data_IF_717532880545
#
_entry.id   IF_717532880545
#
_cell.length_a   1.000
_cell.length_b   1.000
_cell.length_c   1.000
_cell.angle_alpha   90.00
_cell.angle_beta   90.00
_cell.angle_gamma   90.00
#
_symmetry.space_group_name_H-M   'P 1'
#
loop_
_entity.id
_entity.type
_entity.pdbx_description
1 polymer ?
#
# COMPACT_ATOMS: atom_id res chain seq x y z
N UNK A 1 -12.48 -28.74 33.70
CA UNK A 1 -11.15 -28.85 34.72
C UNK A 1 -9.75 -28.76 34.25
N UNK A 2 -8.90 -27.79 35.05
CA UNK A 2 -7.87 -27.55 34.64
C UNK A 2 -6.76 -28.51 34.81
N UNK A 3 -5.83 -28.60 34.26
CA UNK A 3 -5.27 -29.64 33.61
C UNK A 3 -4.45 -30.52 34.55
N UNK A 4 -4.34 -31.82 35.18
CA UNK A 4 -3.69 -32.43 35.96
C UNK A 4 -1.82 -32.86 36.61
N UNK A 5 -1.78 -32.56 34.90
CA UNK A 5 -0.12 -32.35 34.72
C UNK A 5 0.31 -31.74 33.62
N UNK A 6 1.54 -31.66 33.39
CA UNK A 6 1.64 -30.52 32.20
C UNK A 6 1.64 -31.50 30.69
N UNK A 7 1.61 -32.77 31.18
CA UNK A 7 1.40 -33.20 29.78
C UNK A 7 -0.15 -33.48 29.78
N UNK A 8 -0.91 -33.28 30.31
CA UNK A 8 -2.42 -33.18 30.19
C UNK A 8 -2.56 -31.91 29.35
N UNK A 9 -2.02 -30.73 29.64
CA UNK A 9 -2.32 -28.86 28.91
C UNK A 9 -1.47 -29.17 28.21
N UNK A 10 -0.64 -30.47 27.45
CA UNK A 10 0.08 -30.17 26.27
C UNK A 10 -0.73 -31.27 24.87
N UNK A 11 -1.73 -32.23 25.64
CA UNK A 11 -2.24 -32.66 24.79
C UNK A 11 -3.64 -32.12 24.65
N UNK A 12 -4.25 -30.88 25.47
CA UNK A 12 -5.31 -30.52 25.51
C UNK A 12 -5.30 -29.64 24.09
N UNK A 13 -3.90 -29.05 24.81
CA UNK A 13 -3.14 -27.14 23.65
C UNK A 13 -3.35 -28.33 22.23
N UNK A 14 -2.55 -29.38 21.49
CA UNK A 14 -2.27 -29.79 20.46
C UNK A 14 -3.62 -30.37 19.95
N UNK A 15 -4.62 -31.21 20.68
CA UNK A 15 -6.04 -31.17 20.41
C UNK A 15 -6.71 -29.90 19.74
N UNK A 16 -6.67 -28.76 20.74
CA UNK A 16 -7.48 -27.71 19.50
C UNK A 16 -6.56 -26.97 18.56
N UNK A 17 -4.78 -27.21 19.04
CA UNK A 17 -4.38 -26.68 17.78
C UNK A 17 -4.63 -27.64 16.54
N UNK A 18 -5.02 -28.69 16.37
CA UNK A 18 -5.39 -29.72 15.36
C UNK A 18 -6.74 -28.97 14.69
N UNK A 19 -8.04 -28.61 16.09
CA UNK A 19 -9.31 -28.33 15.55
C UNK A 19 -8.73 -26.94 14.82
N UNK A 20 -8.28 -26.19 15.10
CA UNK A 20 -8.26 -24.65 14.70
C UNK A 20 -6.90 -24.64 13.61
N UNK A 21 -6.23 -25.86 13.13
CA UNK A 21 -5.15 -25.61 11.78
C UNK A 21 -5.79 -25.36 10.56
N UNK A 22 -6.68 -25.59 9.96
CA UNK A 22 -7.45 -24.80 8.37
C UNK A 22 -7.40 -23.67 8.86
N UNK A 23 -7.79 -23.27 9.99
CA UNK A 23 -7.89 -21.70 9.53
C UNK A 23 -6.98 -20.74 9.71
N UNK A 24 -5.89 -21.50 9.95
CA UNK A 24 -3.90 -20.45 9.71
C UNK A 24 -3.42 -20.83 9.09
N UNK A 25 -2.64 -19.56 8.49
CA UNK A 25 -1.59 -20.06 7.58
C UNK A 25 -0.18 -19.83 8.43
N UNK A 26 -0.42 -19.56 9.88
CA UNK A 26 0.91 -18.84 10.67
C UNK A 26 0.73 -18.71 12.00
N UNK A 27 1.16 -18.87 13.15
CA UNK A 27 1.30 -18.97 14.56
C UNK A 27 2.22 -18.48 15.25
N UNK A 28 2.18 -17.62 15.78
CA UNK A 28 3.39 -16.80 16.52
C UNK A 28 3.12 -17.33 18.19
N UNK A 29 4.31 -17.93 18.77
CA UNK A 29 4.45 -19.02 19.86
C UNK A 29 5.76 -17.54 20.94
N UNK A 30 5.41 -17.12 22.22
CA UNK A 30 6.06 -17.02 23.35
C UNK A 30 7.04 -17.99 23.87
N UNK A 31 8.12 -17.66 23.78
CA UNK A 31 9.33 -18.71 24.29
C UNK A 31 9.69 -17.93 25.56
N UNK A 32 9.57 -18.46 26.79
CA UNK A 32 10.00 -17.47 27.81
C UNK A 32 11.77 -18.38 28.15
N UNK A 33 12.65 -17.89 28.43
CA UNK A 33 13.75 -18.03 28.86
C UNK A 33 14.01 -18.69 30.15
N UNK A 34 13.37 -18.24 31.31
CA UNK A 34 13.65 -18.43 32.57
C UNK A 34 11.76 -18.16 33.25
N UNK A 35 11.90 -18.69 34.19
CA UNK A 35 10.34 -18.44 35.22
C UNK A 35 10.07 -16.78 35.64
N UNK A 36 11.27 -16.08 36.18
CA UNK A 36 10.98 -14.53 36.53
C UNK A 36 10.23 -14.16 35.34
N UNK A 37 10.66 -14.40 33.86
CA UNK A 37 10.12 -13.54 32.45
C UNK A 37 9.06 -14.03 32.13
N UNK A 38 8.67 -15.16 32.59
CA UNK A 38 7.20 -16.04 32.19
C UNK A 38 6.35 -15.19 33.15
N UNK A 39 6.90 -15.29 34.57
CA UNK A 39 5.72 -14.45 35.87
C UNK A 39 5.65 -12.62 35.46
N UNK A 40 6.65 -12.23 35.26
CA UNK A 40 6.49 -10.63 34.56
C UNK A 40 5.76 -10.72 33.47
N UNK A 41 5.59 -11.44 32.50
CA UNK A 41 4.66 -11.51 31.30
C UNK A 41 3.41 -12.09 31.14
N UNK A 42 3.48 -12.95 31.99
CA UNK A 42 1.72 -13.89 32.52
C UNK A 42 1.73 -14.02 33.66
N UNK A 43 1.41 -13.14 34.82
CA UNK A 43 1.33 -13.45 35.76
C UNK A 43 0.46 -14.23 36.43
N UNK A 44 0.33 -15.63 37.17
CA UNK A 44 -0.63 -16.44 37.66
C UNK A 44 -1.10 -16.90 36.87
N UNK A 45 -0.37 -17.35 35.26
CA UNK A 45 -0.12 -18.40 34.19
C UNK A 45 0.38 -19.72 35.10
N UNK A 46 0.06 -20.81 33.86
CA UNK A 46 1.25 -22.52 34.18
C UNK A 46 2.17 -21.66 34.27
N UNK A 47 3.34 -22.97 34.76
CA UNK A 47 4.72 -22.62 35.27
C UNK A 47 5.62 -23.00 33.70
N UNK A 48 7.12 -22.52 33.85
CA UNK A 48 7.68 -22.32 32.76
C UNK A 48 8.02 -24.24 32.04
N UNK A 49 7.59 -25.24 32.89
CA UNK A 49 7.71 -26.31 32.11
C UNK A 49 6.22 -27.12 31.31
N UNK A 50 5.44 -26.62 32.39
CA UNK A 50 4.27 -26.32 31.13
C UNK A 50 4.06 -25.32 30.28
N UNK A 51 4.43 -24.37 30.38
CA UNK A 51 4.23 -23.65 28.66
C UNK A 51 5.01 -24.11 27.62
N UNK A 52 6.87 -24.83 28.21
CA UNK A 52 7.39 -25.39 27.12
C UNK A 52 6.60 -26.61 26.31
N UNK A 53 6.15 -27.47 27.70
CA UNK A 53 5.45 -28.45 26.89
C UNK A 53 3.69 -28.15 26.01
N UNK A 54 3.52 -27.20 26.28
CA UNK A 54 2.54 -26.76 25.28
C UNK A 54 2.65 -26.31 24.10
N UNK A 55 3.55 -25.24 24.27
CA UNK A 55 4.30 -24.73 22.67
C UNK A 55 4.96 -25.97 22.05
N UNK A 56 5.60 -26.46 22.73
CA UNK A 56 6.02 -27.41 22.14
C UNK A 56 5.18 -28.96 20.97
N UNK A 57 3.82 -29.15 21.80
CA UNK A 57 3.00 -29.33 21.11
C UNK A 57 2.19 -29.28 20.10
N UNK A 58 1.73 -28.04 20.61
CA UNK A 58 0.93 -27.27 19.65
C UNK A 58 1.79 -26.75 17.96
N UNK A 59 2.99 -26.18 18.40
CA UNK A 59 3.94 -26.42 16.81
C UNK A 59 3.86 -27.38 16.70
N UNK A 60 3.82 -28.97 16.80
CA UNK A 60 3.84 -29.69 16.61
C UNK A 60 2.98 -30.56 15.53
N UNK A 61 1.88 -30.32 16.12
CA UNK A 61 0.46 -30.27 15.80
C UNK A 61 0.00 -29.23 14.40
N UNK A 62 0.48 -28.17 14.48
CA UNK A 62 0.58 -26.93 13.58
C UNK A 62 1.28 -26.94 12.36
N UNK A 63 2.56 -27.50 13.04
CA UNK A 63 3.45 -28.04 11.62
C UNK A 63 3.43 -28.95 10.57
N UNK A 64 2.61 -29.77 11.42
CA UNK A 64 2.19 -31.43 10.46
C UNK A 64 1.11 -31.01 9.48
N UNK A 65 0.15 -30.09 9.81
CA UNK A 65 -0.83 -29.36 9.08
C UNK A 65 -0.67 -28.52 7.64
N UNK A 66 1.09 -27.69 8.35
CA UNK A 66 1.55 -27.38 7.15
C UNK A 66 1.37 -25.36 7.72
N UNK A 67 0.97 -25.64 8.44
CA UNK A 67 1.12 -23.69 8.91
C UNK A 67 2.27 -23.23 9.83
N UNK A 68 2.99 -22.47 9.64
CA UNK A 68 3.86 -21.71 9.38
C UNK A 68 4.44 -21.32 11.30
N UNK A 69 5.25 -22.06 12.15
CA UNK A 69 5.91 -21.51 13.15
C UNK A 69 6.81 -20.59 13.04
N UNK A 70 6.37 -19.54 14.02
CA UNK A 70 7.27 -18.01 14.85
C UNK A 70 7.29 -18.87 16.17
N UNK A 71 8.68 -18.19 16.27
CA UNK A 71 8.59 -18.13 17.83
C UNK A 71 9.40 -16.88 18.53
N UNK A 72 8.73 -15.97 18.68
CA UNK A 72 9.98 -14.92 19.48
C UNK A 72 10.16 -15.06 21.14
N UNK A 73 11.12 -14.64 21.45
CA UNK A 73 12.04 -14.87 22.74
C UNK A 73 11.54 -13.84 23.76
N UNK A 74 10.98 -14.29 25.00
CA UNK A 74 10.66 -12.88 25.65
C UNK A 74 11.72 -12.47 26.19
N UNK A 75 11.72 -10.78 25.87
CA UNK A 75 13.03 -10.00 26.39
C UNK A 75 12.33 -9.29 27.70
N UNK A 76 12.46 -9.32 28.74
CA UNK A 76 11.95 -8.43 30.12
C UNK A 76 12.29 -6.89 29.47
N UNK A 77 13.31 -6.18 28.92
CA UNK A 77 13.49 -5.04 29.16
C UNK A 77 12.81 -4.74 27.59
N UNK A 78 12.67 -5.17 26.47
CA UNK A 78 11.93 -4.69 25.88
C UNK A 78 10.76 -4.91 25.91
N UNK A 79 9.84 -5.66 26.81
CA UNK A 79 8.76 -5.87 27.45
C UNK A 79 8.07 -4.73 28.26
N UNK A 80 9.10 -4.59 29.11
CA UNK A 80 9.33 -2.96 29.86
C UNK A 80 9.25 -1.70 29.24
N UNK A 81 9.57 -1.40 28.04
CA UNK A 81 9.87 -0.88 27.21
C UNK A 81 8.50 -0.07 26.50
N UNK A 82 8.16 -1.24 25.94
CA UNK A 82 6.57 -1.32 25.20
C UNK A 82 5.47 -0.87 26.40
N UNK A 83 5.29 -1.58 27.53
CA UNK A 83 4.70 -1.06 28.45
C UNK A 83 4.52 0.21 28.76
N UNK A 84 5.45 1.01 28.71
CA UNK A 84 5.86 2.02 28.95
C UNK A 84 4.73 3.25 29.20
N UNK A 85 3.96 2.81 27.51
CA UNK A 85 3.30 3.76 27.30
C UNK A 85 1.54 3.46 27.15
N UNK A 86 1.46 2.14 27.86
CA UNK A 86 0.44 1.46 27.58
C UNK A 86 -0.16 0.79 29.19
N UNK A 87 -1.82 0.81 28.80
CA UNK A 87 -2.54 -0.07 30.18
C UNK A 87 -1.66 -1.55 30.30
N UNK A 88 -1.07 -1.37 31.83
CA UNK A 88 -0.76 -3.24 32.05
C UNK A 88 -2.04 -4.23 32.26
N UNK A 89 -2.54 -4.37 31.31
CA UNK A 89 -3.31 -5.35 31.52
C UNK A 89 -3.31 -6.59 30.66
N UNK A 90 -3.65 -8.12 30.91
CA UNK A 90 -3.55 -9.43 30.47
C UNK A 90 -3.57 -9.06 28.94
N UNK A 91 -4.29 -8.47 28.09
CA UNK A 91 -4.77 -8.20 26.99
C UNK A 91 -3.84 -7.88 26.34
N UNK A 92 -3.16 -6.95 26.74
CA UNK A 92 -1.78 -6.01 26.59
C UNK A 92 -0.86 -6.87 26.50
N UNK A 93 -0.57 -7.65 27.50
CA UNK A 93 0.96 -8.38 27.82
C UNK A 93 1.26 -9.31 26.27
N UNK A 94 -0.96 -10.22 26.11
CA UNK A 94 -0.61 -11.12 24.73
C UNK A 94 -0.45 -10.35 23.74
N UNK A 95 -0.91 -8.86 23.32
CA UNK A 95 -0.71 -8.06 22.15
C UNK A 95 0.84 -7.37 21.73
N UNK A 96 1.81 -8.17 22.85
CA UNK A 96 3.33 -7.87 22.86
C UNK A 96 3.36 -8.51 21.59
N UNK A 97 4.48 -8.02 20.67
CA UNK A 97 5.40 -8.71 20.29
C UNK A 97 6.74 -7.85 19.60
N UNK A 98 7.71 -9.07 20.39
CA UNK A 98 9.35 -8.65 19.89
C UNK A 98 9.62 -8.64 18.85
N UNK A 99 9.09 -7.72 17.87
CA UNK A 99 9.23 -7.61 16.26
C UNK A 99 10.91 -7.88 15.48
N UNK A 100 11.78 -7.89 16.81
CA UNK A 100 13.30 -7.37 16.27
C UNK A 100 13.78 -8.62 16.82
N UNK A 101 12.98 -10.00 17.50
CA UNK A 101 13.82 -11.16 18.16
C UNK A 101 12.36 -12.05 17.58
N UNK A 102 12.05 -11.97 16.41
CA UNK A 102 11.11 -13.22 16.37
C UNK A 102 12.31 -14.88 15.07
N UNK A 103 12.01 -15.78 15.38
CA UNK A 103 12.71 -16.62 15.09
C UNK A 103 11.37 -17.38 13.86
N UNK A 104 11.49 -18.02 12.82
CA UNK A 104 11.26 -18.59 11.68
C UNK A 104 11.83 -20.03 11.55
N UNK A 105 11.43 -20.82 11.10
CA UNK A 105 11.93 -22.30 10.21
C UNK A 105 12.59 -23.08 11.11
N UNK A 106 13.67 -23.53 10.81
CA UNK A 106 14.56 -24.54 11.23
C UNK A 106 14.89 -24.01 12.65
N UNK A 107 15.41 -22.04 12.63
CA UNK A 107 15.47 -21.54 13.71
C UNK A 107 14.55 -21.69 15.03
N UNK A 108 13.36 -21.42 14.63
CA UNK A 108 12.15 -21.32 15.57
C UNK A 108 11.89 -23.07 15.98
N UNK A 109 11.96 -23.87 15.29
CA UNK A 109 11.83 -25.34 15.20
C UNK A 109 13.06 -25.96 16.28
N UNK A 110 14.21 -25.50 16.13
CA UNK A 110 14.98 -25.75 17.04
C UNK A 110 14.90 -25.45 18.38
N UNK A 111 14.53 -23.86 18.73
CA UNK A 111 14.45 -23.61 19.79
C UNK A 111 13.27 -24.36 20.75
N UNK A 112 12.67 -24.79 19.82
CA UNK A 112 11.18 -25.19 20.42
C UNK A 112 11.41 -27.30 20.99
N UNK A 113 12.18 -27.52 20.13
CA UNK A 113 12.89 -28.87 20.67
C UNK A 113 11.86 -29.99 19.41
N UNK A 114 11.70 -29.38 18.59
CA UNK A 114 10.77 -29.93 17.47
C UNK A 114 11.53 -30.35 16.45
N UNK A 115 11.34 -31.22 15.39
CA UNK A 115 12.48 -32.06 13.89
C UNK A 115 11.46 -30.20 12.93
N UNK A 116 12.92 -29.79 12.77
CA UNK A 116 12.46 -29.01 11.83
C UNK A 116 12.07 -29.41 10.62
N UNK A 117 11.46 -28.38 10.69
CA UNK A 117 10.81 -28.33 9.64
C UNK A 117 11.12 -29.02 7.78
N UNK A 118 10.44 -29.62 6.96
CA UNK A 118 11.17 -30.13 6.03
C UNK A 118 11.84 -29.36 5.01
N UNK A 119 12.93 -29.90 4.47
CA UNK A 119 13.75 -28.08 3.78
C UNK A 119 12.68 -27.77 2.93
N UNK A 120 12.57 -26.74 2.19
CA UNK A 120 11.42 -26.14 1.29
C UNK A 120 12.18 -26.72 -0.09
N UNK A 121 10.87 -27.11 -0.95
CA UNK A 121 11.29 -27.70 -1.78
C UNK A 121 12.63 -27.18 -3.23
N UNK A 122 12.54 -27.45 -3.68
CA UNK A 122 14.13 -26.60 -4.15
C UNK A 122 13.07 -26.30 -4.65
N UNK A 123 14.11 -24.83 -5.13
CA UNK A 123 13.14 -23.96 -6.43
C UNK A 123 12.75 -24.96 -7.57
N UNK A 124 11.26 -24.19 -8.38
CA UNK A 124 11.10 -24.81 -9.16
C UNK A 124 11.71 -24.89 -10.71
N UNK A 125 11.83 -26.12 -11.32
CA UNK A 125 12.80 -26.15 -12.49
C UNK A 125 12.54 -26.11 -13.79
N UNK A 126 12.14 -24.68 -13.98
CA UNK A 126 11.59 -24.55 -15.29
C UNK A 126 12.19 -25.01 -16.62
N UNK A 127 11.72 -26.03 -17.93
CA UNK A 127 12.58 -25.75 -18.40
C UNK A 127 13.25 -24.36 -19.64
N UNK A 128 14.11 -24.33 -20.46
CA UNK A 128 14.28 -23.72 -20.85
C UNK A 128 13.91 -23.06 -22.07
N UNK A 129 12.64 -23.73 -22.63
CA UNK A 129 12.03 -23.41 -23.44
C UNK A 129 10.87 -22.88 -23.08
N UNK A 130 10.95 -21.32 -22.95
CA UNK A 130 9.33 -21.09 -22.31
C UNK A 130 7.93 -21.14 -23.13
N UNK A 131 7.53 -21.23 -23.97
CA UNK A 131 6.24 -22.41 -25.06
C UNK A 131 5.87 -23.14 -24.48
N UNK A 132 6.09 -24.14 -23.81
CA UNK A 132 5.39 -24.77 -23.26
C UNK A 132 4.90 -24.52 -21.26
N UNK A 133 5.72 -23.72 -20.73
CA UNK A 133 5.37 -23.13 -19.77
C UNK A 133 4.08 -22.38 -19.59
N UNK A 134 4.55 -21.34 -20.66
CA UNK A 134 3.19 -20.23 -21.36
C UNK A 134 2.11 -20.98 -21.88
N UNK A 135 2.28 -21.89 -22.39
CA UNK A 135 0.85 -22.38 -22.75
C UNK A 135 0.33 -22.97 -21.32
N UNK A 136 0.95 -23.36 -20.34
CA UNK A 136 0.17 -24.47 -19.37
C UNK A 136 -0.53 -23.31 -18.56
N UNK A 137 0.01 -21.79 -18.61
CA UNK A 137 -0.05 -20.79 -17.75
C UNK A 137 -1.65 -20.31 -18.41
N UNK A 138 -1.84 -20.48 -19.89
CA UNK A 138 -2.83 -19.75 -20.57
C UNK A 138 -3.72 -20.77 -20.24
N UNK A 139 -3.80 -22.48 -20.36
CA UNK A 139 -4.46 -23.39 -20.29
C UNK A 139 -5.08 -23.32 -18.31
N UNK A 140 -4.21 -23.00 -17.78
CA UNK A 140 -4.96 -22.67 -16.52
C UNK A 140 -5.78 -21.82 -16.20
N UNK A 141 -5.38 -20.07 -16.87
CA UNK A 141 -6.69 -19.02 -16.99
C UNK A 141 -7.57 -19.34 -17.73
N UNK A 142 -7.69 -20.15 -18.97
CA UNK A 142 -8.74 -20.70 -19.97
C UNK A 142 -9.66 -21.27 -18.64
N UNK A 143 -9.34 -22.38 -17.71
CA UNK A 143 -10.20 -23.25 -17.10
C UNK A 143 -10.57 -22.47 -15.50
N UNK A 144 -10.26 -21.42 -15.50
CA UNK A 144 -10.64 -20.34 -14.26
C UNK A 144 -10.18 -21.41 -12.58
N UNK A 145 -9.09 -21.67 -12.68
CA UNK A 145 -8.20 -22.14 -11.60
C UNK A 145 -7.44 -21.25 -11.10
N UNK A 146 -8.18 -20.35 -10.64
CA UNK A 146 -7.31 -19.45 -9.67
C UNK A 146 -6.54 -19.64 -8.95
N UNK A 147 -6.50 -20.35 -7.83
CA UNK A 147 -5.38 -21.12 -7.04
C UNK A 147 -4.40 -21.62 -7.94
N UNK A 148 -4.45 -22.42 -8.98
CA UNK A 148 -3.18 -22.75 -9.52
C UNK A 148 -2.28 -21.97 -10.55
N UNK A 149 -3.22 -20.84 -10.69
CA UNK A 149 -2.53 -19.86 -11.65
C UNK A 149 -1.50 -19.13 -10.65
N UNK A 150 -2.20 -18.99 -9.69
CA UNK A 150 -1.37 -17.89 -8.45
C UNK A 150 -0.24 -18.81 -8.17
N UNK A 151 -0.37 -20.40 -7.82
CA UNK A 151 0.85 -20.95 -7.35
C UNK A 151 2.13 -20.98 -8.48
N UNK A 152 1.75 -20.83 -9.76
CA UNK A 152 2.31 -21.02 -10.98
C UNK A 152 2.73 -19.75 -11.41
N UNK A 153 2.83 -18.87 -11.32
CA UNK A 153 2.81 -17.24 -11.14
C UNK A 153 4.18 -17.19 -9.97
N UNK A 154 3.47 -17.79 -8.68
CA UNK A 154 4.86 -17.00 -8.06
C UNK A 154 5.88 -17.77 -8.12
N UNK A 155 5.60 -19.22 -8.46
CA UNK A 155 6.94 -20.33 -9.17
C UNK A 155 7.50 -19.95 -9.80
N UNK A 156 7.07 -19.18 -11.19
CA UNK A 156 8.03 -18.52 -12.21
C UNK A 156 8.41 -16.92 -11.82
N UNK A 157 7.92 -16.25 -11.12
CA UNK A 157 8.84 -14.96 -10.32
C UNK A 157 9.43 -15.29 -9.33
N UNK A 158 9.57 -16.39 -8.01
CA UNK A 158 10.81 -16.64 -7.49
C UNK A 158 11.96 -17.27 -8.04
N UNK A 159 11.43 -18.03 -9.42
CA UNK A 159 12.71 -18.46 -10.07
C UNK A 159 13.05 -17.22 -11.91
N UNK A 160 12.76 -16.43 -11.44
CA UNK A 160 13.17 -15.35 -12.38
C UNK A 160 12.90 -15.64 -13.96
N UNK A 161 11.64 -16.33 -13.93
CA UNK A 161 11.50 -16.56 -15.05
C UNK A 161 10.38 -15.40 -16.08
N UNK A 162 11.00 -14.45 -16.36
CA UNK A 162 9.90 -13.59 -16.68
C UNK A 162 9.99 -13.47 -18.39
N UNK A 163 10.68 -14.40 -19.31
CA UNK A 163 10.76 -14.69 -20.57
C UNK A 163 9.48 -15.71 -21.08
N UNK A 164 8.73 -16.12 -19.80
CA UNK A 164 7.90 -17.06 -20.03
C UNK A 164 6.67 -16.14 -19.66
N UNK A 165 6.22 -15.22 -18.75
CA UNK A 165 5.41 -14.21 -18.62
C UNK A 165 5.46 -13.26 -19.86
N UNK A 166 6.13 -12.95 -20.14
CA UNK A 166 6.61 -11.90 -21.25
C UNK A 166 5.51 -12.50 -22.53
N UNK A 167 6.19 -14.28 -22.51
CA UNK A 167 5.90 -14.84 -24.08
C UNK A 167 3.56 -15.12 -23.54
N UNK A 168 3.14 -15.53 -22.31
CA UNK A 168 2.14 -15.28 -21.84
C UNK A 168 1.30 -14.54 -22.08
N UNK A 169 1.88 -12.89 -21.96
CA UNK A 169 1.40 -11.32 -22.05
C UNK A 169 1.21 -11.28 -23.57
N UNK A 170 2.02 -11.79 -24.01
CA UNK A 170 2.04 -11.94 -25.84
C UNK A 170 0.81 -12.47 -26.31
N UNK A 171 0.66 -13.89 -25.91
CA UNK A 171 0.15 -14.85 -27.00
C UNK A 171 -1.27 -14.68 -26.02
N UNK A 172 -1.63 -14.10 -24.75
CA UNK A 172 -3.20 -13.31 -24.66
C UNK A 172 -3.50 -12.41 -25.45
N UNK A 173 -2.40 -11.02 -25.73
CA UNK A 173 -2.94 -9.97 -26.36
C UNK A 173 -3.54 -10.13 -28.06
N UNK A 174 -2.43 -11.38 -28.42
CA UNK A 174 -2.35 -12.33 -29.58
C UNK A 174 -4.17 -12.73 -29.92
N UNK A 175 -4.45 -13.54 -29.00
CA UNK A 175 -5.73 -14.57 -28.69
C UNK A 175 -6.90 -13.80 -28.32
N UNK A 176 -6.93 -12.60 -27.32
CA UNK A 176 -8.49 -12.11 -26.73
C UNK A 176 -7.92 -10.61 -26.30
N UNK A 177 -6.86 -9.55 -27.21
CA UNK A 177 -6.62 -8.29 -27.54
C UNK A 177 -5.97 -7.65 -26.52
N UNK A 178 -5.80 -7.08 -26.39
CA UNK A 178 -4.72 -5.93 -25.75
C UNK A 178 -5.21 -5.62 -24.21
N UNK A 179 -6.51 -5.47 -23.77
CA UNK A 179 -7.21 -4.88 -23.03
C UNK A 179 -7.40 -6.55 -22.04
N UNK A 180 -7.14 -7.89 -22.21
CA UNK A 180 -6.96 -8.86 -21.86
C UNK A 180 -5.50 -8.84 -21.23
N UNK A 181 -4.24 -8.67 -22.20
CA UNK A 181 -3.14 -8.54 -21.59
C UNK A 181 -2.36 -7.39 -20.71
N UNK A 182 -3.15 -6.39 -21.03
CA UNK A 182 -3.23 -5.22 -19.53
C UNK A 182 -3.73 -6.06 -18.45
N UNK A 183 -4.95 -6.34 -18.33
CA UNK A 183 -5.28 -7.25 -17.09
C UNK A 183 -4.83 -8.24 -16.55
N UNK A 184 -4.05 -9.01 -17.49
CA UNK A 184 -2.89 -10.38 -16.87
C UNK A 184 -1.78 -9.09 -16.57
N UNK A 185 -1.18 -8.26 -17.22
CA UNK A 185 0.08 -7.78 -16.82
C UNK A 185 -0.44 -7.29 -14.99
N UNK A 186 -1.56 -6.43 -15.31
CA UNK A 186 -1.77 -6.05 -14.14
C UNK A 186 -1.40 -6.64 -12.89
N UNK A 187 -2.68 -8.15 -12.96
CA UNK A 187 -2.42 -9.26 -11.95
C UNK A 187 -1.06 -9.83 -11.74
N UNK A 188 -0.09 -9.89 -12.67
CA UNK A 188 1.21 -10.61 -12.46
C UNK A 188 1.96 -9.03 -11.39
N UNK A 189 1.83 -7.98 -11.98
CA UNK A 189 2.35 -6.98 -11.07
C UNK A 189 1.72 -6.65 -9.54
N UNK A 190 0.61 -6.84 -9.02
CA UNK A 190 0.29 -7.39 -7.81
C UNK A 190 0.64 -8.14 -7.06
N UNK A 191 1.27 -9.86 -8.29
CA UNK A 191 1.52 -10.44 -7.47
C UNK A 191 2.75 -10.56 -7.03
N UNK A 192 3.97 -9.91 -8.12
CA UNK A 192 5.05 -9.92 -7.93
C UNK A 192 5.67 -8.42 -6.98
N UNK A 193 4.10 -7.94 -6.16
CA UNK A 193 4.54 -6.80 -4.84
C UNK A 193 4.60 -7.22 -3.72
N UNK A 194 3.85 -8.14 -3.71
CA UNK A 194 3.84 -9.10 -2.08
C UNK A 194 4.65 -10.13 -2.31
N UNK A 195 5.11 -10.74 -1.30
CA UNK A 195 5.66 -12.59 -1.29
C UNK A 195 5.76 -12.86 0.43
N UNK A 196 5.10 -14.25 0.53
CA UNK A 196 5.86 -15.12 1.55
C UNK A 196 6.81 -15.08 2.33
N UNK A 197 7.38 -14.04 2.25
CA UNK A 197 8.83 -13.69 2.89
C UNK A 197 9.08 -13.37 3.61
N UNK A 198 10.72 -12.66 4.03
CA UNK A 198 10.63 -11.58 4.92
C UNK A 198 10.23 -12.39 6.82
N UNK A 199 10.50 -11.38 7.73
CA UNK A 199 10.73 -12.10 9.23
C UNK A 199 9.04 -11.82 10.14
N UNK A 200 8.04 -11.28 9.36
CA UNK A 200 6.37 -11.53 9.38
C UNK A 200 6.16 -12.46 8.50
N UNK A 201 6.45 -13.28 7.92
CA UNK A 201 6.39 -13.86 6.91
C UNK A 201 5.47 -13.76 5.83
N UNK A 202 5.28 -12.27 5.35
CA UNK A 202 4.46 -11.64 4.68
C UNK A 202 5.01 -10.54 4.07
N UNK A 203 5.30 -9.76 3.17
CA UNK A 203 6.01 -8.79 2.39
C UNK A 203 5.60 -8.19 1.23
N UNK A 204 5.50 -6.41 1.20
CA UNK A 204 4.88 -6.14 0.12
C UNK A 204 5.46 -4.93 -0.15
N UNK A 205 5.28 -4.31 -1.26
CA UNK A 205 5.87 -3.56 -1.98
C UNK A 205 4.87 -2.14 -1.81
N UNK A 206 5.38 -1.05 -0.93
CA UNK A 206 3.96 0.15 -0.66
C UNK A 206 4.83 1.65 -1.31
N UNK A 207 3.83 2.01 -2.11
CA UNK A 207 4.73 3.55 -2.67
C UNK A 207 3.28 4.83 -2.08
N UNK A 208 4.21 6.13 -1.48
CA UNK A 208 3.49 7.14 -1.05
C UNK A 208 3.89 7.84 -2.37
N UNK A 209 2.61 8.44 -3.08
CA UNK A 209 3.27 9.24 -4.00
C UNK A 209 2.39 10.77 -3.58
N UNK A 210 3.63 11.74 -4.18
CA UNK A 210 3.36 13.21 -3.64
C UNK A 210 3.32 13.98 -4.71
N UNK A 211 2.30 14.79 -4.69
CA UNK A 211 2.60 15.73 -5.48
C UNK A 211 3.61 17.15 -5.07
N UNK A 212 4.42 17.08 -6.05
CA UNK A 212 5.69 17.83 -5.25
C UNK A 212 5.64 19.19 -5.48
N UNK A 213 6.17 20.07 -4.71
CA UNK A 213 5.92 21.63 -4.92
C UNK A 213 6.61 22.37 -6.36
N UNK A 214 6.18 23.31 -7.00
CA UNK A 214 7.29 23.96 -7.95
C UNK A 214 8.96 24.67 -7.53
N UNK A 215 8.76 24.37 -6.25
CA UNK A 215 10.06 24.78 -5.70
C UNK A 215 10.64 24.47 -4.46
N UNK A 216 11.82 24.05 -4.01
CA UNK A 216 11.86 23.31 -2.75
C UNK A 216 11.54 22.12 -2.84
N UNK A 217 12.42 20.88 -3.52
CA UNK A 217 12.04 19.17 -2.94
C UNK A 217 11.97 19.10 -1.70
N UNK A 218 10.92 18.67 -1.22
CA UNK A 218 10.67 18.10 0.22
C UNK A 218 11.66 17.10 0.64
N UNK A 219 12.14 16.56 1.94
CA UNK A 219 12.99 15.28 2.22
C UNK A 219 12.38 14.51 2.43
N UNK A 220 12.51 13.47 1.71
CA UNK A 220 11.99 11.88 1.18
C UNK A 220 11.72 11.46 2.49
N UNK A 221 13.03 11.21 3.53
CA UNK A 221 13.28 10.30 4.35
C UNK A 221 12.39 11.19 5.86
N UNK A 222 12.89 12.07 5.70
CA UNK A 222 11.82 13.33 6.79
C UNK A 222 10.67 13.06 6.23
N UNK A 223 9.70 12.99 5.18
CA UNK A 223 8.28 12.73 5.38
C UNK A 223 7.95 11.34 5.64
N UNK A 224 8.88 10.00 4.56
CA UNK A 224 7.75 8.79 5.60
C UNK A 224 8.37 8.70 6.65
N UNK A 225 9.19 8.78 7.37
CA UNK A 225 9.14 9.25 9.01
C UNK A 225 8.89 9.65 9.61
N UNK A 226 7.77 11.05 9.13
CA UNK A 226 6.46 11.35 9.57
C UNK A 226 5.29 10.79 10.00
N UNK A 227 5.40 10.10 8.26
CA UNK A 227 3.82 9.25 8.11
C UNK A 227 3.94 8.11 9.14
N UNK A 228 5.26 7.77 9.80
CA UNK A 228 5.31 6.52 10.75
C UNK A 228 5.02 6.93 11.73
N UNK A 229 5.46 8.08 12.34
CA UNK A 229 5.30 9.04 13.39
C UNK A 229 3.39 9.70 13.65
N UNK A 230 2.89 9.40 12.99
CA UNK A 230 1.72 10.05 13.17
C UNK A 230 0.67 9.04 13.16
N UNK A 231 0.98 7.85 13.25
CA UNK A 231 0.26 6.70 13.63
C UNK A 231 -0.83 6.24 13.08
N UNK A 232 -0.36 6.66 11.83
CA UNK A 232 -1.78 6.24 10.62
C UNK A 232 -1.72 4.51 10.35
N UNK A 233 -0.62 4.18 10.74
CA UNK A 233 -0.51 2.62 10.40
C UNK A 233 -1.04 1.37 11.33
N UNK A 234 -1.77 1.06 11.16
CA UNK A 234 -1.94 -0.55 11.90
C UNK A 234 -1.57 -0.79 12.75
N UNK A 235 -1.45 -0.93 14.21
CA UNK A 235 -0.56 -1.32 14.87
C UNK A 235 0.22 -2.34 14.50
N UNK A 236 -0.41 -3.38 13.81
CA UNK A 236 0.66 -4.44 13.26
C UNK A 236 1.07 -4.13 12.23
N UNK A 237 1.00 -3.35 10.96
CA UNK A 237 1.59 -2.43 10.01
C UNK A 237 2.77 -2.10 10.69
N UNK A 238 3.79 -2.91 9.62
CA UNK A 238 5.11 -1.93 9.58
C UNK A 238 5.98 -1.45 8.23
N UNK A 239 6.06 0.37 8.18
CA UNK A 239 6.47 0.15 6.76
C UNK A 239 7.69 0.76 6.97
N UNK A 240 8.78 0.46 5.91
CA UNK A 240 10.29 1.02 5.89
C UNK A 240 10.38 1.61 4.59
N UNK A 241 10.69 2.81 4.80
CA UNK A 241 10.84 3.79 3.28
C UNK A 241 12.38 3.58 2.70
N UNK A 242 12.71 3.79 1.50
CA UNK A 242 13.72 3.95 1.23
C UNK A 242 14.05 5.30 1.19
N UNK A 243 15.05 5.61 1.72
CA UNK A 243 15.96 7.61 1.00
C UNK A 243 15.71 7.54 -0.24
N UNK A 244 15.43 9.24 -0.32
CA UNK A 244 15.45 9.63 -2.07
C UNK A 244 14.42 9.07 -2.42
N UNK A 245 13.79 10.38 -3.54
CA UNK A 245 12.56 10.29 -4.27
C UNK A 245 12.66 9.03 -5.62
N UNK A 246 11.65 8.39 -6.27
CA UNK A 246 11.81 7.80 -7.33
C UNK A 246 10.44 7.91 -8.31
N UNK A 247 10.85 7.88 -9.62
CA UNK A 247 9.98 8.11 -10.52
C UNK A 247 8.61 7.83 -10.25
N UNK A 248 7.59 8.10 -10.70
CA UNK A 248 6.38 7.28 -11.48
C UNK A 248 6.61 6.84 -12.37
N UNK A 249 7.10 7.09 -13.98
CA UNK A 249 7.48 6.52 -14.89
C UNK A 249 8.49 5.21 -14.86
N UNK A 250 9.27 5.78 -14.07
CA UNK A 250 9.97 4.40 -13.59
C UNK A 250 9.66 3.31 -12.93
N UNK A 251 8.92 3.17 -12.27
CA UNK A 251 8.09 2.16 -11.32
C UNK A 251 7.14 1.54 -12.33
N UNK A 252 6.22 2.40 -13.11
CA UNK A 252 5.34 2.10 -14.13
C UNK A 252 6.01 1.17 -15.58
N UNK A 253 7.28 1.46 -15.79
CA UNK A 253 8.31 0.71 -16.39
C UNK A 253 8.85 -0.62 -15.75
N UNK A 254 8.45 -1.35 -14.80
CA UNK A 254 8.78 -2.02 -14.18
C UNK A 254 8.64 -3.42 -14.59
N UNK A 255 8.86 -4.16 -15.07
CA UNK A 255 8.23 -5.57 -15.14
C UNK A 255 8.05 -6.48 -14.02
N UNK A 256 7.11 -7.47 -14.04
CA UNK A 256 6.79 -8.46 -12.88
C UNK A 256 7.95 -8.86 -12.28
N UNK A 257 9.18 -9.49 -12.95
CA UNK A 257 10.23 -9.98 -12.21
C UNK A 257 11.01 -9.01 -11.90
N UNK A 258 11.01 -7.31 -12.32
CA UNK A 258 11.99 -6.31 -11.74
C UNK A 258 11.29 -5.78 -10.58
N UNK A 259 9.98 -5.60 -10.47
CA UNK A 259 9.11 -5.48 -9.40
C UNK A 259 9.68 -6.75 -7.89
N UNK A 260 9.33 -7.64 -8.32
CA UNK A 260 10.27 -8.84 -7.23
C UNK A 260 11.47 -8.71 -7.08
N UNK A 261 12.32 -8.19 -7.89
CA UNK A 261 13.55 -8.45 -7.40
C UNK A 261 13.78 -6.89 -6.53
N UNK A 262 13.06 -5.98 -6.99
CA UNK A 262 12.92 -4.79 -5.81
C UNK A 262 12.59 -5.17 -4.87
N UNK A 263 11.38 -5.76 -4.59
CA UNK A 263 11.15 -6.05 -3.50
C UNK A 263 12.04 -7.15 -2.46
N UNK A 264 12.94 -8.48 -3.04
CA UNK A 264 13.60 -9.03 -2.25
C UNK A 264 14.82 -8.22 -2.36
N UNK A 265 15.43 -7.32 -2.85
CA UNK A 265 16.56 -6.07 -2.33
C UNK A 265 15.80 -5.40 -1.06
N UNK A 266 15.02 -5.05 -1.37
CA UNK A 266 14.70 -4.30 0.32
C UNK A 266 14.30 -5.23 1.42
N UNK A 267 13.89 -6.65 0.94
CA UNK A 267 13.88 -7.50 2.28
C UNK A 267 15.58 -8.08 2.46
N UNK A 268 16.06 -7.80 1.51
CA UNK A 268 18.20 -8.02 2.42
C UNK A 268 18.39 -6.48 2.78
N UNK A 269 17.53 -5.49 3.23
CA UNK A 269 18.56 -4.18 3.28
C UNK A 269 19.17 -3.55 2.41
N UNK A 270 19.09 -3.97 0.59
CA UNK A 270 20.13 -3.84 0.00
C UNK A 270 19.13 -2.23 -0.71
N UNK A 271 19.88 -1.20 -1.43
CA UNK A 271 18.98 -0.63 -2.58
C UNK A 271 18.82 -1.18 -3.66
N UNK A 272 17.69 -1.04 -4.47
CA UNK A 272 17.01 -1.41 -5.23
C UNK A 272 17.97 -1.02 -6.73
N UNK A 273 18.32 -2.06 -7.50
CA UNK A 273 19.29 -1.99 -8.75
C UNK A 273 18.54 -1.28 -9.99
N UNK A 274 17.12 -2.49 -9.68
CA UNK A 274 15.98 -2.02 -10.84
C UNK A 274 15.24 -0.75 -10.94
N UNK A 275 15.19 -0.34 -9.53
CA UNK A 275 14.42 1.02 -9.14
C UNK A 275 15.91 2.65 -8.64
N UNK A 276 16.36 2.50 -9.17
CA UNK A 276 17.54 3.93 -8.58
C UNK A 276 16.86 5.06 -8.19
N UNK A 277 16.93 6.17 -7.27
CA UNK A 277 16.71 7.41 -6.94
C UNK A 277 16.86 7.99 -8.30
N UNK A 278 15.68 8.90 -8.41
CA UNK A 278 15.25 9.56 -9.70
C UNK A 278 15.87 11.17 -9.56
N UNK A 279 16.05 11.62 -10.53
CA UNK A 279 16.48 12.78 -11.00
C UNK A 279 15.90 13.95 -10.49
N UNK A 280 15.83 14.74 -9.42
CA UNK A 280 15.22 15.93 -7.77
C UNK A 280 14.43 16.67 -9.12
N UNK A 281 15.39 17.70 -10.23
CA UNK A 281 15.02 18.25 -11.38
C UNK A 281 14.24 17.79 -12.01
N UNK A 282 13.83 16.98 -12.56
CA UNK A 282 13.21 16.34 -13.33
C UNK A 282 11.98 15.72 -12.45
N UNK A 283 11.71 15.12 -11.34
CA UNK A 283 10.86 14.83 -10.50
C UNK A 283 9.93 16.27 -10.52
N UNK A 284 10.55 17.49 -9.98
CA UNK A 284 10.07 18.50 -9.56
C UNK A 284 9.44 19.41 -10.82
N UNK A 285 9.99 19.39 -12.26
CA UNK A 285 9.15 19.62 -13.50
C UNK A 285 8.26 18.84 -13.85
N UNK A 286 8.12 17.30 -13.72
CA UNK A 286 7.16 16.49 -13.79
C UNK A 286 5.67 17.08 -12.53
N UNK A 287 6.17 17.07 -11.38
CA UNK A 287 4.95 17.32 -10.32
C UNK A 287 4.63 16.51 -9.26
N UNK A 288 5.88 15.68 -9.47
CA UNK A 288 5.23 14.43 -8.86
C UNK A 288 6.70 12.96 -8.35
N UNK A 289 6.72 12.84 -7.69
CA UNK A 289 7.50 11.96 -6.63
C UNK A 289 6.73 10.87 -6.18
N UNK A 290 7.62 9.72 -6.08
CA UNK A 290 7.45 8.61 -4.97
C UNK A 290 8.40 8.29 -3.98
N UNK A 291 8.01 7.86 -2.85
CA UNK A 291 7.92 7.50 -1.44
C UNK A 291 8.21 5.63 -1.66
N UNK A 292 9.20 5.10 -1.96
CA UNK A 292 8.99 3.47 -2.19
C UNK A 292 9.13 2.71 -0.48
N UNK A 293 8.56 1.66 0.00
CA UNK A 293 9.00 0.87 1.22
C UNK A 293 8.25 -0.07 0.92
N UNK A 294 8.77 -0.85 1.92
CA UNK A 294 8.59 -2.13 2.67
C UNK A 294 7.50 -2.33 3.60
N UNK A 295 6.27 -2.70 3.32
CA UNK A 295 5.72 -2.93 4.13
C UNK A 295 5.27 -4.58 4.76
N UNK A 296 5.56 -4.70 6.28
CA UNK A 296 5.41 -5.93 6.76
C UNK A 296 4.24 -6.35 7.68
N UNK A 297 2.94 -7.11 7.39
CA UNK A 297 2.23 -7.41 8.21
C UNK A 297 2.79 -8.28 9.52
N UNK A 298 2.86 -7.76 10.93
CA UNK A 298 2.76 -8.54 11.94
C UNK A 298 1.37 -8.85 12.48
N UNK A 299 0.20 -9.15 11.65
CA UNK A 299 -0.90 -9.69 12.34
C UNK A 299 -0.79 -10.58 12.43
N UNK A 300 0.18 -11.62 13.02
CA UNK A 300 0.53 -12.84 12.77
C UNK A 300 -0.20 -13.29 14.40
N UNK A 301 -1.34 -13.99 14.61
CA UNK A 301 -2.26 -14.19 15.34
C UNK A 301 -1.60 -15.56 16.81
N UNK A 302 -0.72 -14.88 17.68
CA UNK A 302 -0.60 -15.65 18.94
C UNK A 302 -1.29 -16.26 19.47
N UNK A 303 -0.40 -17.59 19.55
CA UNK A 303 -1.58 -18.98 20.51
C UNK A 303 -2.22 -18.27 21.42
N UNK A 304 -1.64 -17.73 22.45
CA UNK A 304 -2.15 -17.01 23.37
C UNK A 304 -3.47 -16.56 23.14
N UNK A 305 -3.28 -15.86 22.06
CA UNK A 305 -4.57 -14.92 21.74
C UNK A 305 -5.74 -16.36 21.23
N UNK A 306 -5.42 -16.96 20.63
CA UNK A 306 -6.09 -18.14 19.83
C UNK A 306 -7.34 -18.86 20.98
N UNK A 307 -6.19 -19.26 21.77
CA UNK A 307 -6.98 -19.83 23.07
C UNK A 307 -7.78 -18.82 23.73
N UNK A 308 -7.79 -17.39 23.95
CA UNK A 308 -8.78 -16.64 24.73
C UNK A 308 -9.63 -16.39 23.84
N UNK A 309 -9.82 -16.26 22.89
CA UNK A 309 -10.29 -14.91 21.82
C UNK A 309 -10.72 -15.93 20.49
N UNK A 310 -10.47 -16.63 20.46
CA UNK A 310 -10.65 -18.27 19.02
C UNK A 310 -9.82 -18.03 18.15
N UNK A 311 -9.81 -18.57 16.73
CA UNK A 311 -9.33 -18.07 15.61
C UNK A 311 -9.07 -16.95 14.89
N UNK A 312 -8.27 -15.93 14.19
CA UNK A 312 -8.87 -14.63 14.09
C UNK A 312 -9.89 -14.99 12.92
N UNK A 313 -11.32 -14.39 12.75
CA UNK A 313 -12.24 -14.51 11.88
C UNK A 313 -11.38 -13.91 10.81
N UNK A 314 -12.09 -14.60 9.28
CA UNK A 314 -11.77 -14.36 8.02
C UNK A 314 -12.40 -13.28 8.02
N UNK A 315 -11.35 -12.96 7.16
CA UNK A 315 -11.65 -11.19 6.34
C UNK A 315 -12.56 -10.96 5.99
N UNK A 316 -13.68 -10.43 6.87
CA UNK A 316 -14.86 -10.01 6.03
C UNK A 316 -15.03 -9.71 4.69
N UNK A 317 -15.57 -9.79 3.89
CA UNK A 317 -15.86 -9.43 2.24
C UNK A 317 -16.56 -7.53 2.75
N UNK A 318 -15.61 -7.00 2.60
CA UNK A 318 -16.62 -5.34 3.04
C UNK A 318 -17.48 -5.39 3.36
N UNK A 319 -18.21 -5.29 4.57
CA UNK A 319 -19.44 -4.58 4.67
C UNK A 319 -20.01 -3.35 4.21
N UNK A 320 -20.23 -2.71 3.03
CA UNK A 320 -20.31 -1.42 2.74
C UNK A 320 -20.18 -0.60 3.82
N UNK A 321 -19.42 -0.04 4.12
CA UNK A 321 -19.50 1.21 5.13
C UNK A 321 -18.00 1.52 5.70
N UNK A 322 -17.70 2.55 6.06
CA UNK A 322 -16.53 2.61 6.46
C UNK A 322 -16.43 2.73 8.26
N UNK A 323 -16.05 2.23 8.73
CA UNK A 323 -15.73 1.60 10.49
C UNK A 323 -15.50 2.92 10.86
N UNK A 324 -15.82 2.92 12.70
CA UNK A 324 -15.02 3.87 12.61
C UNK A 324 -13.79 4.35 13.41
N UNK A 325 -12.92 2.94 13.04
CA UNK A 325 -11.50 2.89 12.91
C UNK A 325 -11.04 3.37 11.29
N UNK A 326 -11.83 3.00 10.65
CA UNK A 326 -11.39 3.19 9.45
C UNK A 326 -11.66 5.33 9.22
N UNK A 327 -13.01 5.56 9.73
CA UNK A 327 -12.92 7.28 9.67
C UNK A 327 -11.75 8.07 10.30
N UNK A 328 -11.76 7.48 11.62
CA UNK A 328 -10.61 7.46 12.70
C UNK A 328 -9.06 7.78 11.66
N UNK A 329 -9.20 6.60 11.36
CA UNK A 329 -7.47 6.90 10.08
C UNK A 329 -7.62 7.50 8.73
N UNK A 330 -8.48 8.12 8.21
CA UNK A 330 -8.99 8.90 7.51
C UNK A 330 -8.56 10.47 8.00
N UNK A 331 -9.08 10.59 9.43
CA UNK A 331 -9.26 12.13 9.47
C UNK A 331 -7.82 12.31 10.10
N UNK A 332 -7.14 11.55 10.70
CA UNK A 332 -5.37 11.43 11.13
C UNK A 332 -4.68 11.44 9.71
N UNK A 333 -4.98 10.93 8.58
CA UNK A 333 -4.53 11.23 7.16
C UNK A 333 -4.37 12.40 6.67
N UNK A 334 -5.34 12.93 6.76
CA UNK A 334 -5.76 14.19 6.36
C UNK A 334 -5.30 15.70 7.10
N UNK A 335 -5.35 15.42 8.46
CA UNK A 335 -4.83 15.90 9.70
C UNK A 335 -2.75 16.15 9.32
N UNK A 336 -2.65 15.15 8.91
CA UNK A 336 -0.70 14.65 8.57
C UNK A 336 -0.38 15.42 7.40
N UNK A 337 -1.35 15.01 6.15
CA UNK A 337 -1.70 15.83 4.83
C UNK A 337 -1.30 17.28 5.06
N UNK A 338 -2.24 17.94 5.52
CA UNK A 338 -2.64 19.37 6.00
C UNK A 338 -0.93 19.58 6.85
N UNK A 339 -0.35 19.43 7.64
CA UNK A 339 0.92 19.54 8.02
C UNK A 339 1.75 19.06 7.03
N UNK A 340 2.22 18.17 6.03
CA UNK A 340 3.26 17.99 5.31
C UNK A 340 3.03 19.31 4.26
N UNK A 341 1.79 19.59 3.46
CA UNK A 341 1.51 20.82 2.85
C UNK A 341 2.67 21.91 3.35
N UNK A 342 1.72 22.52 4.46
CA UNK A 342 2.77 23.65 5.08
C UNK A 342 4.01 23.80 5.68
N UNK A 343 4.28 22.41 5.80
CA UNK A 343 6.19 22.18 6.49
C UNK A 343 6.79 21.88 4.86
N UNK A 344 6.32 21.38 3.48
CA UNK A 344 7.04 21.46 2.24
C UNK A 344 6.98 22.41 1.22
N UNK A 345 6.07 24.01 1.68
CA UNK A 345 5.55 24.52 0.63
C UNK A 345 5.02 24.09 -0.36
N UNK A 346 3.90 23.21 -0.05
CA UNK A 346 2.92 22.77 -0.91
C UNK A 346 2.97 21.65 -1.67
N UNK A 347 3.97 20.72 -1.01
CA UNK A 347 3.90 19.20 -1.02
C UNK A 347 2.34 18.33 -0.91
N UNK A 348 1.95 17.66 -1.67
CA UNK A 348 0.35 16.89 -1.62
C UNK A 348 0.70 15.42 -1.35
N UNK A 349 1.05 14.92 -0.20
CA UNK A 349 0.94 13.60 0.06
C UNK A 349 -0.21 12.71 -0.47
N UNK A 350 -0.42 11.72 -1.26
CA UNK A 350 -1.43 10.84 -1.63
C UNK A 350 -1.85 9.43 -0.81
N UNK A 351 -2.62 8.77 -1.09
CA UNK A 351 -2.78 7.48 -0.55
C UNK A 351 -1.25 6.75 -0.66
N UNK A 352 -1.30 6.17 0.27
CA UNK A 352 0.04 5.13 0.31
C UNK A 352 -0.79 3.75 -0.42
N UNK A 353 -0.34 3.57 -1.36
CA UNK A 353 -0.74 2.41 -2.44
C UNK A 353 -0.04 1.36 -3.01
N UNK A 354 0.09 0.17 -3.19
CA UNK A 354 0.80 -0.48 -4.39
C UNK A 354 1.32 0.19 -5.47
N UNK A 355 2.84 -0.10 -6.17
CA UNK A 355 3.37 0.38 -6.87
C UNK A 355 2.24 0.05 -8.27
N UNK A 356 1.63 -0.73 -8.42
CA UNK A 356 0.73 -1.12 -9.59
C UNK A 356 -0.56 0.38 -9.96
N UNK A 357 -1.06 0.53 -8.61
CA UNK A 357 -1.70 1.70 -8.26
C UNK A 357 -1.40 3.63 -8.37
N UNK A 358 -0.02 3.67 -8.68
CA UNK A 358 0.51 4.63 -8.72
C UNK A 358 -0.10 5.46 -9.41
N UNK A 359 -0.06 4.83 -10.59
CA UNK A 359 -0.60 6.00 -12.03
C UNK A 359 -2.46 6.08 -11.79
N UNK A 360 -3.38 4.90 -11.32
CA UNK A 360 -4.30 5.06 -10.84
C UNK A 360 -4.63 6.54 -10.08
N UNK A 361 -3.99 6.39 -8.82
CA UNK A 361 -3.74 7.06 -7.82
C UNK A 361 -3.67 8.50 -8.25
N UNK A 362 -2.82 8.87 -9.22
CA UNK A 362 -2.64 10.22 -9.48
C UNK A 362 -3.13 10.54 -10.39
N UNK A 363 -4.20 9.68 -10.97
CA UNK A 363 -4.69 10.41 -12.06
C UNK A 363 -6.43 10.65 -11.40
N UNK A 364 -6.70 10.27 -10.31
CA UNK A 364 -7.59 10.55 -9.42
C UNK A 364 -7.24 12.00 -9.04
N UNK A 365 -6.24 11.98 -8.35
CA UNK A 365 -5.73 13.39 -7.83
C UNK A 365 -5.96 14.63 -8.98
N UNK A 366 -5.39 14.14 -9.95
CA UNK A 366 -5.47 15.01 -10.92
C UNK A 366 -6.43 14.95 -12.03
N UNK A 367 -7.80 14.38 -11.23
CA UNK A 367 -8.91 14.50 -11.91
C UNK A 367 -10.04 15.38 -10.99
N UNK A 368 -9.33 15.07 -9.64
CA UNK A 368 -10.12 15.60 -8.41
C UNK A 368 -9.60 17.03 -8.60
N UNK A 369 -8.00 17.61 -8.51
CA UNK A 369 -7.67 18.73 -8.51
C UNK A 369 -8.50 19.69 -9.82
N UNK A 370 -8.33 18.98 -11.47
CA UNK A 370 -9.20 19.53 -12.54
C UNK A 370 -10.61 19.71 -12.24
N UNK A 371 -11.45 18.94 -11.36
CA UNK A 371 -12.78 18.98 -11.21
C UNK A 371 -12.64 20.45 -10.14
N UNK A 372 -11.86 20.95 -9.33
CA UNK A 372 -11.54 22.26 -8.42
C UNK A 372 -11.41 23.21 -9.33
N UNK A 373 -10.98 22.93 -10.80
CA UNK A 373 -10.34 23.97 -11.90
C UNK A 373 -11.25 24.34 -12.81
N UNK A 374 -12.05 23.84 -12.98
CA UNK A 374 -13.34 23.48 -13.95
C UNK A 374 -14.01 24.77 -14.96
N UNK A 375 -14.26 25.44 -13.48
CA UNK A 375 -14.44 26.86 -14.11
C UNK A 375 -13.64 27.73 -15.27
N UNK A 376 -12.08 27.79 -14.46
CA UNK A 376 -11.19 27.76 -15.70
C UNK A 376 -10.86 27.50 -16.66
N UNK A 377 -10.94 26.12 -16.71
CA UNK A 377 -10.97 25.49 -18.32
C UNK A 377 -12.11 25.42 -18.68
N UNK A 378 -13.35 25.57 -18.37
CA UNK A 378 -14.40 26.07 -19.23
C UNK A 378 -14.03 27.49 -19.84
N UNK A 379 -13.67 28.31 -19.13
CA UNK A 379 -13.60 29.67 -18.97
C UNK A 379 -12.65 29.81 -20.42
N UNK A 380 -11.27 28.94 -20.46
CA UNK A 380 -10.15 28.98 -21.84
C UNK A 380 -10.85 28.57 -22.69
N UNK A 381 -11.60 27.42 -22.42
CA UNK A 381 -12.06 26.68 -23.92
C UNK A 381 -13.14 27.05 -24.81
N UNK A 382 -13.72 28.17 -23.67
CA UNK A 382 -14.98 29.33 -24.55
C UNK A 382 -14.28 30.53 -24.94
N UNK A 383 -12.97 31.16 -24.05
CA UNK A 383 -12.19 32.29 -24.94
C UNK A 383 -11.71 31.57 -26.21
N UNK A 384 -10.92 30.19 -26.09
CA UNK A 384 -10.57 29.47 -27.54
C UNK A 384 -11.64 29.52 -28.96
N UNK A 385 -12.36 28.80 -28.24
CA UNK A 385 -13.61 28.88 -29.51
C UNK A 385 -13.71 30.31 -29.75
N UNK A 386 -14.33 31.23 -29.10
CA UNK A 386 -14.81 32.43 -29.61
C UNK A 386 -13.48 33.61 -30.67
N UNK A 387 -12.67 32.76 -30.11
CA UNK A 387 -11.05 33.37 -30.68
C UNK A 387 -11.24 32.67 -32.23
N UNK A 388 -11.12 31.68 -32.09
CA UNK A 388 -11.76 30.83 -34.03
C UNK A 388 -12.76 32.22 -34.45
N UNK A 389 -14.01 31.98 -33.80
CA UNK A 389 -14.82 32.77 -34.27
C UNK A 389 -14.74 34.16 -34.94
N UNK A 390 -13.72 34.50 -34.38
CA UNK A 390 -13.10 36.04 -34.25
C UNK A 390 -12.86 36.42 -35.68
N UNK A 391 -12.61 35.96 -36.46
CA UNK A 391 -11.82 35.86 -38.37
C UNK A 391 -10.31 36.90 -38.33
N UNK A 392 -9.95 36.45 -37.08
CA UNK A 392 -8.47 37.27 -37.56
C UNK A 392 -8.37 38.66 -36.20
N UNK A 393 -9.67 38.99 -35.91
CA UNK A 393 -9.62 40.08 -34.84
C UNK A 393 -9.41 39.63 -33.40
N UNK A 394 -8.81 40.42 -32.72
CA UNK A 394 -8.38 40.64 -30.87
C UNK A 394 -9.61 39.88 -29.82
N UNK A 395 -9.92 39.31 -29.67
CA UNK A 395 -10.90 39.03 -28.76
C UNK A 395 -10.90 39.86 -27.19
N UNK A 396 -11.80 41.07 -26.85
CA UNK A 396 -11.74 41.55 -25.32
C UNK A 396 -12.93 40.45 -24.61
N UNK A 397 -12.65 40.98 -23.23
CA UNK A 397 -13.77 40.20 -22.37
C UNK A 397 -14.18 41.30 -20.98
N UNK A 398 -15.57 41.43 -20.72
CA UNK A 398 -15.83 42.25 -19.58
C UNK A 398 -16.83 41.31 -19.37
N UNK A 399 -16.01 41.20 -17.81
CA UNK A 399 -16.73 40.64 -16.91
C UNK A 399 -17.58 41.41 -15.81
N UNK A 400 -18.38 40.44 -15.50
CA UNK A 400 -19.71 41.37 -14.81
C UNK A 400 -20.35 40.47 -13.46
N UNK A 401 -19.79 40.86 -12.53
CA UNK A 401 -20.56 39.71 -11.47
C UNK A 401 -21.67 39.71 -10.64
N UNK A 402 -22.38 39.33 -10.65
CA UNK A 402 -24.09 39.25 -10.77
C UNK A 402 -24.25 38.62 -9.28
N UNK A 403 -23.90 39.44 -8.30
CA UNK A 403 -24.30 38.53 -6.74
C UNK A 403 -23.20 37.23 -6.80
N UNK A 404 -23.40 36.38 -6.47
CA UNK A 404 -22.19 35.05 -6.38
C UNK A 404 -22.25 34.29 -7.94
N UNK A 405 -22.46 35.10 -8.78
CA UNK A 405 -22.52 34.44 -10.44
C UNK A 405 -21.78 35.39 -11.02
N UNK A 406 -20.78 35.30 -12.28
CA UNK A 406 -19.80 35.47 -12.87
C UNK A 406 -20.16 35.42 -14.16
N UNK A 407 -21.13 36.87 -14.87
CA UNK A 407 -20.97 36.39 -16.38
C UNK A 407 -19.90 37.07 -17.34
N UNK A 408 -19.69 36.67 -18.32
CA UNK A 408 -18.11 37.20 -18.86
C UNK A 408 -19.03 37.31 -20.21
N UNK A 409 -19.05 38.38 -20.87
CA UNK A 409 -19.26 38.94 -22.34
C UNK A 409 -18.15 38.88 -23.11
N UNK A 410 -17.65 38.34 -24.24
CA UNK A 410 -16.71 38.64 -24.96
C UNK A 410 -16.90 39.12 -26.21
N UNK A 411 -16.40 40.01 -26.93
CA UNK A 411 -15.93 41.04 -27.85
C UNK A 411 -14.83 41.17 -28.80
N UNK A 412 -15.20 41.44 -30.09
CA UNK A 412 -14.09 41.80 -30.80
C UNK A 412 -13.28 42.96 -30.64
N UNK A 413 -12.36 43.37 -30.58
CA UNK A 413 -11.47 44.71 -30.47
C UNK A 413 -12.44 46.20 -31.26
N UNK A 414 -13.09 45.40 -32.31
CA UNK A 414 -13.91 46.61 -33.06
C UNK A 414 -15.18 46.94 -32.19
N UNK A 415 -15.33 46.40 -31.54
CA UNK A 415 -17.16 46.03 -30.29
C UNK A 415 -18.13 45.48 -31.22
N UNK A 416 -18.14 44.20 -31.76
CA UNK A 416 -18.60 43.09 -32.56
C UNK A 416 -19.22 42.51 -31.38
N UNK A 417 -20.31 42.10 -30.51
CA UNK A 417 -20.73 41.05 -29.31
C UNK A 417 -20.19 39.66 -30.14
N UNK A 418 -19.45 38.93 -29.40
CA UNK A 418 -19.45 37.39 -30.31
C UNK A 418 -20.26 36.58 -29.72
N UNK A 419 -19.95 36.63 -28.28
CA UNK A 419 -20.17 35.35 -27.03
C UNK A 419 -20.45 35.72 -25.45
N UNK A 420 -21.59 34.81 -25.02
CA UNK A 420 -21.29 35.31 -23.21
C UNK A 420 -21.35 33.94 -22.64
N UNK A 421 -20.56 34.12 -21.58
CA UNK A 421 -21.33 32.58 -20.92
C UNK A 421 -20.96 33.26 -19.73
N UNK A 422 -22.31 32.62 -18.48
CA UNK A 422 -22.50 32.77 -17.38
C UNK A 422 -22.13 31.40 -16.30
N UNK A 423 -21.37 31.85 -15.42
CA UNK A 423 -20.92 30.61 -14.59
C UNK A 423 -21.48 31.14 -13.50
N UNK A 424 -22.21 30.32 -12.50
CA UNK A 424 -22.63 30.17 -10.75
C UNK A 424 -22.09 29.78 -10.25
N UNK A 425 -21.44 29.89 -8.81
CA UNK A 425 -20.27 30.36 -7.71
C UNK A 425 -20.26 28.60 -7.52
N UNK A 426 -20.51 27.51 -7.63
CA UNK A 426 -20.49 26.43 -7.35
C UNK A 426 -19.52 25.89 -8.48
N UNK A 427 -19.09 26.92 -9.84
CA UNK A 427 -18.45 26.29 -10.94
C UNK A 427 -17.24 27.27 -10.88
N UNK A 428 -17.28 28.02 -9.92
CA UNK A 428 -15.85 29.06 -9.98
C UNK A 428 -15.11 28.65 -8.91
N UNK A 429 -13.65 28.65 -9.49
CA UNK A 429 -12.53 28.00 -8.38
C UNK A 429 -11.93 29.50 -8.32
N UNK A 430 -12.58 30.43 -7.52
CA UNK A 430 -12.12 31.52 -6.72
C UNK A 430 -13.66 32.25 -6.45
N UNK A 431 -13.69 33.49 -5.51
CA UNK A 431 -15.07 33.99 -5.30
C UNK A 431 -15.07 34.91 -6.86
N UNK A 432 -16.29 35.34 -7.45
CA UNK A 432 -16.52 36.26 -8.75
C UNK A 432 -15.95 37.29 -8.55
N UNK A 433 -15.31 38.12 -7.57
CA UNK A 433 -14.92 39.39 -7.42
C UNK A 433 -13.62 39.10 -7.47
N UNK A 434 -13.14 38.05 -7.12
CA UNK A 434 -11.16 37.88 -7.85
C UNK A 434 -10.97 36.73 -9.20
N UNK A 435 -12.58 36.68 -10.08
CA UNK A 435 -12.44 35.72 -11.11
C UNK A 435 -11.56 36.96 -12.49
N UNK A 436 -12.17 38.18 -12.31
CA UNK A 436 -11.49 39.23 -13.29
C UNK A 436 -10.50 39.03 -13.40
N UNK A 437 -9.16 38.93 -12.11
CA UNK A 437 -8.10 39.10 -12.45
C UNK A 437 -7.63 37.85 -12.76
N UNK A 438 -8.27 36.71 -12.15
CA UNK A 438 -7.27 35.30 -13.34
C UNK A 438 -8.17 35.34 -14.73
N UNK A 439 -8.57 35.91 -15.13
CA UNK A 439 -9.17 35.69 -16.39
C UNK A 439 -8.15 36.32 -17.56
N UNK A 440 -7.59 37.70 -17.10
CA UNK A 440 -6.62 38.57 -17.69
C UNK A 440 -5.64 37.56 -17.69
N UNK A 441 -5.18 36.58 -17.46
CA UNK A 441 -4.15 35.43 -18.09
C UNK A 441 -4.74 35.19 -19.16
N UNK A 442 -5.87 35.01 -19.88
CA UNK A 442 -6.06 34.08 -20.72
C UNK A 442 -6.60 35.14 -22.09
N UNK A 443 -7.27 36.38 -21.66
CA UNK A 443 -8.11 37.69 -22.32
C UNK A 443 -7.79 38.63 -21.85
N UNK A 444 -7.86 39.49 -22.74
CA UNK A 444 -7.61 41.15 -22.40
C UNK A 444 -9.20 41.59 -21.96
N UNK A 445 -9.29 41.73 -20.43
CA UNK A 445 -10.48 42.58 -19.79
C UNK A 445 -10.70 43.58 -19.56
N UNK A 446 -11.81 43.62 -20.38
CA UNK A 446 -12.34 45.35 -20.41
C UNK A 446 -13.02 46.10 -19.50
N UNK A 447 -13.44 47.14 -19.08
CA UNK A 447 -14.44 47.51 -17.91
C UNK A 447 -15.74 47.79 -18.70
N UNK A 448 -15.71 48.02 -19.96
CA UNK A 448 -16.44 49.03 -20.94
C UNK A 448 -16.43 47.89 -21.97
N UNK A 449 -17.77 47.85 -22.69
CA UNK A 449 -18.05 46.90 -23.85
C UNK A 449 -17.25 48.29 -24.93
N UNK A 450 -16.12 47.79 -25.67
CA UNK A 450 -15.82 48.87 -27.26
C UNK A 450 -16.78 49.00 -28.04
N UNK A 451 -16.54 50.43 -28.31
CA UNK A 451 -17.68 50.76 -29.55
C UNK A 451 -18.90 51.72 -28.34
N UNK A 452 -18.84 51.35 -27.39
CA UNK A 452 -19.86 52.67 -26.66
C UNK A 452 -19.33 54.08 -25.62
#
# INVERSE_FOLDING_TARGET
MPPQSAEDAAAQAAALAEDVAAELDAVLLTHFPDADTLDLLRPGGPDLATTRAVNRAVAQALAAEGVEIFVQTADRGAFRRWLQDRPDSAAARRAWVDRGRVLRGAAAHRLLGIAPPAAPPPPAKFPQAPGPVADRLLALLDADDGGAVDDLVQALLDAGRGDILDLALRKIGQRYGDDAADELEGNLQAAAEGARTGPSGWAELVTLPVALPPEGMPDAAAMGASLVAAGLLAETVEVRFLPGWRSPDAVSALSPIALRRVLLDLLAGEEPRDLPPGDTDDLSRRGFGLLLGLQLDWAIPSWETITADGPPDAPEEDEDGATPEQARRAALFDGWRGAVFEASGGGVPLALVPPSDVAAEIAEFLEEASGHVGGLGEIRDFVARVRDEAGGEDVVCRPEVMGETLELALYSESGRFLDSLTLPAARLPARAEEMPRLIQGFVRVVKDAPGR
#
